data_IF_926359802222
#
_entry.id   IF_926359802222
#
_cell.length_a   1.000
_cell.length_b   1.000
_cell.length_c   1.000
_cell.angle_alpha   90.00
_cell.angle_beta   90.00
_cell.angle_gamma   90.00
#
_symmetry.space_group_name_H-M   'P 1'
#
loop_
_entity.id
_entity.type
_entity.pdbx_description
1 polymer ?
#
# COMPACT_ATOMS: atom_id res chain seq x y z
N UNK A 1 95.26 25.96 -7.22
CA UNK A 1 94.18 26.20 -8.59
C UNK A 1 93.49 24.97 -8.59
N UNK A 2 93.91 23.42 -8.46
CA UNK A 2 93.26 22.08 -8.27
C UNK A 2 92.07 22.11 -6.34
N UNK A 3 92.19 22.93 -5.43
CA UNK A 3 91.11 23.11 -4.52
C UNK A 3 90.11 23.78 -5.15
N UNK A 4 90.54 24.86 -5.81
CA UNK A 4 88.81 25.78 -6.13
C UNK A 4 88.03 25.08 -7.01
N UNK A 5 88.68 24.12 -8.03
CA UNK A 5 87.76 23.27 -8.98
C UNK A 5 87.26 22.19 -8.36
N UNK A 6 87.68 22.19 -7.45
CA UNK A 6 86.99 20.30 -6.91
C UNK A 6 85.69 20.85 -5.89
N UNK A 7 86.16 22.56 -5.32
CA UNK A 7 84.96 23.15 -4.44
C UNK A 7 83.70 23.79 -5.17
N UNK A 8 84.37 24.05 -6.79
CA UNK A 8 82.89 24.24 -7.65
C UNK A 8 82.21 23.18 -8.33
N UNK A 9 82.46 21.96 -8.14
CA UNK A 9 82.27 20.95 -8.66
C UNK A 9 81.63 20.13 -7.76
N UNK A 10 81.76 20.44 -6.51
CA UNK A 10 80.93 19.58 -5.30
C UNK A 10 79.72 20.32 -4.90
N UNK A 11 79.99 21.71 -4.82
CA UNK A 11 78.61 22.60 -4.91
C UNK A 11 77.76 22.85 -6.41
N UNK A 12 78.33 22.06 -7.06
CA UNK A 12 77.70 21.97 -8.25
C UNK A 12 76.36 20.57 -8.26
N UNK A 13 77.40 19.32 -7.59
CA UNK A 13 76.54 18.53 -7.50
C UNK A 13 75.84 18.30 -6.70
N UNK A 14 76.07 19.21 -5.13
CA UNK A 14 74.75 19.40 -4.09
C UNK A 14 73.57 20.13 -4.77
N UNK A 15 73.91 21.23 -5.11
CA UNK A 15 72.65 21.79 -6.40
C UNK A 15 71.63 21.00 -6.75
N UNK A 16 72.25 20.02 -7.88
CA UNK A 16 71.64 19.10 -8.62
C UNK A 16 70.92 18.33 -7.76
N UNK A 17 71.47 17.60 -6.85
CA UNK A 17 70.67 16.41 -5.98
C UNK A 17 69.96 17.05 -5.24
N UNK A 18 69.74 18.60 -4.69
CA UNK A 18 68.77 18.61 -4.09
C UNK A 18 68.00 19.06 -4.75
N UNK A 19 67.96 19.56 -6.45
CA UNK A 19 66.89 19.94 -6.70
C UNK A 19 66.19 18.80 -7.68
N UNK A 20 66.61 17.26 -7.83
CA UNK A 20 66.11 16.47 -8.00
C UNK A 20 65.60 15.73 -6.92
N UNK A 21 66.02 16.13 -5.47
CA UNK A 21 65.12 15.57 -4.42
C UNK A 21 63.77 16.71 -4.46
N UNK A 22 63.32 17.88 -4.57
CA UNK A 22 62.24 18.85 -5.06
C UNK A 22 61.78 18.24 -5.96
N UNK A 23 61.99 17.80 -6.96
CA UNK A 23 61.65 17.16 -8.50
C UNK A 23 60.61 16.17 -7.93
N UNK A 24 61.15 15.08 -7.08
CA UNK A 24 60.74 14.15 -6.60
C UNK A 24 59.73 14.22 -5.90
N UNK A 25 59.99 15.11 -4.59
CA UNK A 25 58.98 15.79 -3.96
C UNK A 25 57.81 16.12 -3.99
N UNK A 26 58.17 16.83 -5.43
CA UNK A 26 56.82 17.95 -5.79
C UNK A 26 56.09 16.67 -6.70
N UNK A 27 56.45 15.90 -7.58
CA UNK A 27 55.70 14.72 -8.27
C UNK A 27 54.84 13.73 -7.38
N UNK A 28 55.68 13.61 -6.35
CA UNK A 28 55.04 12.37 -5.07
C UNK A 28 53.90 13.45 -4.69
N UNK A 29 54.04 14.62 -4.55
CA UNK A 29 52.52 15.51 -3.67
C UNK A 29 51.63 15.89 -4.59
N UNK A 30 52.08 16.05 -6.00
CA UNK A 30 51.27 16.39 -6.67
C UNK A 30 50.07 14.51 -6.93
N UNK A 31 50.51 13.52 -7.44
CA UNK A 31 50.04 12.18 -7.24
C UNK A 31 49.30 12.06 -6.55
N UNK A 32 49.73 12.07 -4.61
CA UNK A 32 48.74 12.03 -3.37
C UNK A 32 48.25 12.97 -3.55
N UNK A 33 48.49 14.52 -3.72
CA UNK A 33 47.18 15.36 -4.08
C UNK A 33 45.94 15.08 -4.79
N UNK A 34 46.31 14.74 -6.31
CA UNK A 34 45.17 14.07 -7.44
C UNK A 34 44.81 12.65 -6.48
N UNK A 35 45.17 11.34 -6.09
CA UNK A 35 44.69 10.59 -5.59
C UNK A 35 43.60 10.72 -4.77
N UNK A 36 43.65 11.94 -3.42
CA UNK A 36 42.87 12.05 -2.56
C UNK A 36 41.72 13.27 -3.19
N UNK A 37 41.90 14.14 -4.05
CA UNK A 37 40.59 14.56 -4.62
C UNK A 37 39.87 13.90 -5.60
N UNK A 38 41.04 12.66 -6.31
CA UNK A 38 39.78 11.81 -6.45
C UNK A 38 39.03 10.88 -5.25
N UNK A 39 39.51 10.24 -4.47
CA UNK A 39 39.44 9.25 -3.49
C UNK A 39 37.84 10.61 -2.82
N UNK A 40 37.83 11.67 -2.35
CA UNK A 40 36.99 12.59 -2.18
C UNK A 40 35.76 12.57 -2.83
N UNK A 41 36.24 12.79 -4.57
CA UNK A 41 34.74 12.89 -5.41
C UNK A 41 34.64 11.72 -5.63
N UNK A 42 34.90 10.13 -5.71
CA UNK A 42 34.02 9.22 -5.64
C UNK A 42 33.49 8.48 -4.36
N UNK A 43 34.10 9.41 -2.87
CA UNK A 43 33.11 9.02 -1.84
C UNK A 43 32.22 10.15 -1.85
N UNK A 44 31.72 10.95 -2.63
CA UNK A 44 30.61 11.89 -2.49
C UNK A 44 29.44 11.39 -3.91
N UNK A 45 30.33 11.17 -4.85
CA UNK A 45 29.39 10.50 -5.62
C UNK A 45 28.53 8.89 -5.53
N UNK A 46 29.30 7.78 -4.51
CA UNK A 46 28.66 7.03 -4.09
C UNK A 46 27.77 7.57 -2.57
N UNK A 47 28.10 8.14 -2.09
CA UNK A 47 26.75 8.66 -1.25
C UNK A 47 25.33 9.56 -1.87
N UNK A 48 25.88 10.25 -3.11
CA UNK A 48 25.02 10.75 -3.59
C UNK A 48 24.12 9.70 -4.39
N UNK A 49 24.59 8.47 -4.81
CA UNK A 49 23.65 7.34 -5.62
C UNK A 49 22.68 6.97 -4.71
N UNK A 50 23.47 6.56 -3.20
CA UNK A 50 22.87 6.02 -2.06
C UNK A 50 21.69 6.91 -1.59
N UNK A 51 22.00 8.06 -1.41
CA UNK A 51 20.79 9.08 -1.40
C UNK A 51 19.70 8.90 -2.21
N UNK A 52 19.66 8.72 -3.08
CA UNK A 52 19.20 8.53 -4.61
C UNK A 52 18.54 7.81 -4.49
N UNK A 53 19.43 6.43 -4.54
CA UNK A 53 18.18 5.21 -3.99
C UNK A 53 17.17 5.39 -3.46
N UNK A 54 17.79 5.57 -1.69
CA UNK A 54 17.18 5.87 -0.53
C UNK A 54 15.83 6.77 -0.73
N UNK A 55 15.80 7.66 -1.68
CA UNK A 55 15.15 9.17 -1.89
C UNK A 55 13.77 8.34 -2.98
N UNK A 56 14.28 6.90 -3.86
CA UNK A 56 13.36 6.70 -5.13
C UNK A 56 12.76 5.43 -4.19
N UNK A 57 13.23 4.64 -3.13
CA UNK A 57 12.28 3.97 -2.56
C UNK A 57 11.65 4.14 -1.33
N UNK A 58 11.86 5.35 -0.39
CA UNK A 58 11.34 6.25 0.25
C UNK A 58 9.86 6.76 -1.10
N UNK A 59 10.18 7.30 -2.10
CA UNK A 59 8.85 7.86 -2.75
C UNK A 59 8.03 6.43 -3.35
N UNK A 60 7.96 5.62 -3.72
CA UNK A 60 7.40 4.45 -3.75
C UNK A 60 6.87 3.80 -2.87
N UNK A 61 7.34 3.52 -1.08
CA UNK A 61 6.57 3.05 -0.72
C UNK A 61 5.54 4.09 -0.10
N UNK A 62 6.01 5.38 0.10
CA UNK A 62 5.01 6.43 0.06
C UNK A 62 3.77 6.53 -0.89
N UNK A 63 3.81 5.90 -2.14
CA UNK A 63 2.78 5.92 -3.08
C UNK A 63 2.09 4.60 -2.84
N UNK A 64 2.68 3.58 -2.35
CA UNK A 64 2.08 2.13 -2.11
C UNK A 64 1.50 2.46 -1.16
N UNK A 65 1.54 3.18 0.14
CA UNK A 65 1.05 3.54 1.12
C UNK A 65 -0.31 4.42 0.89
N UNK A 66 0.00 5.32 0.44
CA UNK A 66 -1.43 6.28 -0.34
C UNK A 66 -2.82 5.03 -0.56
N UNK A 67 -2.06 4.38 -1.82
CA UNK A 67 -2.66 3.46 -2.42
C UNK A 67 -3.40 2.49 -1.07
N UNK A 68 -2.92 2.08 -0.56
CA UNK A 68 -3.75 0.98 0.39
C UNK A 68 -4.09 2.02 1.29
N UNK A 69 -3.84 2.86 1.92
CA UNK A 69 -5.14 3.90 2.44
C UNK A 69 -6.36 4.10 2.07
N UNK A 70 -6.16 4.29 0.31
CA UNK A 70 -7.38 4.86 0.04
C UNK A 70 -8.21 3.49 -0.50
N UNK A 71 -7.56 2.54 -0.75
CA UNK A 71 -8.42 1.39 -0.63
C UNK A 71 -8.91 0.68 0.22
N UNK A 72 -8.65 1.12 1.33
CA UNK A 72 -9.15 1.03 2.84
C UNK A 72 -10.36 1.59 2.83
N UNK A 73 -10.14 2.92 2.54
CA UNK A 73 -11.32 4.17 2.80
C UNK A 73 -12.45 3.16 1.35
N UNK A 74 -12.13 2.97 0.31
CA UNK A 74 -13.36 2.82 -0.30
C UNK A 74 -13.73 1.74 0.14
N UNK A 75 -13.25 0.45 0.36
CA UNK A 75 -13.67 -0.72 0.74
C UNK A 75 -14.56 -0.28 2.14
N UNK A 76 -14.01 0.44 3.08
CA UNK A 76 -15.13 0.62 4.48
C UNK A 76 -16.23 1.57 3.79
N UNK A 77 -15.92 2.40 2.73
CA UNK A 77 -16.99 3.35 2.17
C UNK A 77 -18.08 2.24 1.44
N UNK A 78 -17.97 1.00 0.78
CA UNK A 78 -18.57 0.41 -0.01
C UNK A 78 -19.61 -0.76 1.45
N UNK A 79 -18.85 -1.09 1.82
CA UNK A 79 -19.39 -1.64 3.97
C UNK A 79 -20.32 -0.72 4.10
N UNK A 80 -19.72 0.24 4.18
CA UNK A 80 -20.89 1.39 5.31
C UNK A 80 -22.09 1.41 3.81
N UNK A 81 -21.83 1.36 2.71
CA UNK A 81 -23.27 1.53 1.71
C UNK A 81 -23.83 0.14 1.53
N UNK A 82 -23.00 -1.39 1.84
CA UNK A 82 -23.49 -2.20 1.64
C UNK A 82 -24.59 -2.43 3.05
N UNK A 83 -24.47 -2.48 4.26
CA UNK A 83 -24.94 -2.41 5.43
C UNK A 83 -25.33 -1.41 5.67
N UNK A 84 -25.56 0.26 4.96
CA UNK A 84 -26.38 1.60 5.44
C UNK A 84 -28.03 0.55 5.30
N UNK A 85 -29.05 1.42 5.79
CA UNK A 85 -30.49 1.10 5.86
C UNK A 85 -30.84 1.88 4.63
N UNK A 86 -30.30 2.84 4.26
CA UNK A 86 -30.31 3.72 2.69
C UNK A 86 -30.07 3.15 1.72
N UNK A 87 -28.94 2.19 1.75
CA UNK A 87 -29.09 1.36 0.94
C UNK A 87 -30.14 0.13 0.64
N UNK A 88 -30.74 -0.35 1.55
CA UNK A 88 -31.57 -1.22 1.90
C UNK A 88 -33.25 -0.86 1.46
N UNK A 89 -32.85 0.49 1.46
CA UNK A 89 -34.32 1.13 1.27
C UNK A 89 -34.49 1.21 -0.06
N UNK A 90 -33.48 1.72 -0.59
CA UNK A 90 -32.97 2.16 -2.16
C UNK A 90 -33.05 1.00 -3.43
N UNK A 91 -33.16 -0.41 -2.45
CA UNK A 91 -33.21 -1.29 -2.91
C UNK A 91 -34.79 -1.70 -3.13
N UNK A 92 -35.68 -1.26 -2.66
CA UNK A 92 -37.03 -1.38 -2.56
C UNK A 92 -37.81 -1.84 -1.32
N UNK A 93 -36.70 -1.51 0.00
CA UNK A 93 -37.73 -2.31 1.42
C UNK A 93 -38.16 -0.87 1.48
N UNK A 94 -38.99 -1.10 2.67
CA UNK A 94 -39.55 0.44 3.24
C UNK A 94 -39.41 -0.08 4.81
N UNK A 95 -38.76 0.79 5.55
CA UNK A 95 -39.49 0.64 7.35
C UNK A 95 -40.41 0.94 7.72
N UNK A 96 -40.69 0.55 8.40
CA UNK A 96 -42.03 1.24 9.39
C UNK A 96 -41.68 1.33 10.88
N UNK A 97 -42.16 2.50 11.12
CA UNK A 97 -41.75 2.84 12.48
C UNK A 97 -43.13 3.56 13.15
N UNK A 98 -43.10 3.53 14.27
CA UNK A 98 -44.46 3.80 15.15
C UNK A 98 -44.56 5.57 15.04
N UNK A 99 -46.02 5.89 16.11
CA UNK A 99 -45.67 7.23 16.25
C UNK A 99 -44.42 8.00 16.82
N UNK A 100 -43.90 7.35 18.05
CA UNK A 100 -42.96 7.35 18.21
C UNK A 100 -41.55 7.93 17.82
N UNK A 101 -41.81 6.92 16.34
CA UNK A 101 -40.21 7.09 15.40
C UNK A 101 -39.47 5.64 15.51
N UNK A 102 -40.16 4.78 16.59
CA UNK A 102 -39.17 3.42 17.11
C UNK A 102 -39.64 2.77 15.54
N UNK A 103 -38.47 1.81 15.10
CA UNK A 103 -38.82 0.93 13.97
C UNK A 103 -39.48 -0.18 14.21
N UNK A 104 -40.79 -0.91 13.58
CA UNK A 104 -41.67 -1.99 14.23
C UNK A 104 -41.24 -3.05 13.15
N UNK A 105 -40.31 -4.28 14.41
CA UNK A 105 -40.39 -5.38 13.41
C UNK A 105 -41.10 -6.56 13.25
N UNK A 106 -42.28 -5.95 14.11
CA UNK A 106 -43.23 -7.82 14.26
C UNK A 106 -44.52 -6.65 13.91
N UNK A 107 -45.57 -7.78 13.03
CA UNK A 107 -46.98 -7.05 13.42
C UNK A 107 -47.60 -7.29 14.10
N UNK A 108 -47.05 -8.08 15.08
CA UNK A 108 -48.14 -8.82 15.87
C UNK A 108 -48.48 -7.28 17.02
N UNK A 109 -47.83 -6.46 17.18
CA UNK A 109 -47.64 -5.80 18.22
C UNK A 109 -48.84 -4.27 17.21
N UNK A 110 -49.12 -3.75 16.53
CA UNK A 110 -49.55 -2.93 15.75
C UNK A 110 -51.43 -3.06 16.28
N UNK A 111 -51.62 -2.18 17.11
CA UNK A 111 -53.13 -1.91 17.32
C UNK A 111 -53.69 -1.95 15.86
N UNK A 112 -55.11 -2.06 15.59
CA UNK A 112 -55.78 -1.28 14.42
C UNK A 112 -56.36 -0.18 14.95
N UNK A 113 -56.14 1.00 13.85
CA UNK A 113 -56.01 2.30 14.11
C UNK A 113 -54.94 2.91 14.12
N UNK A 114 -53.61 2.50 14.54
CA UNK A 114 -52.51 3.13 15.09
C UNK A 114 -51.27 3.94 13.75
N UNK A 115 -51.34 4.49 14.41
CA UNK A 115 -50.52 5.75 13.29
C UNK A 115 -49.01 4.87 13.20
N UNK A 116 -48.71 4.99 11.47
CA UNK A 116 -47.56 4.38 11.46
C UNK A 116 -47.00 5.27 10.38
N UNK A 117 -45.41 5.24 10.33
CA UNK A 117 -45.29 6.00 9.52
C UNK A 117 -44.29 5.32 8.38
N UNK A 118 -44.16 5.31 7.46
CA UNK A 118 -43.61 4.34 6.09
C UNK A 118 -42.49 5.51 5.24
N UNK A 119 -40.96 4.27 5.50
CA UNK A 119 -39.94 5.49 5.24
C UNK A 119 -39.27 4.74 4.14
N UNK A 120 -39.07 5.24 3.03
CA UNK A 120 -39.15 4.81 1.84
C UNK A 120 -37.62 5.59 1.41
N UNK A 121 -36.83 5.27 0.42
CA UNK A 121 -35.48 5.69 -0.07
C UNK A 121 -35.79 7.61 -0.71
N UNK A 122 -37.13 7.68 -0.82
CA UNK A 122 -37.05 9.09 -1.84
C UNK A 122 -38.22 9.79 -0.98
N UNK A 123 -38.84 9.28 0.60
CA UNK A 123 -39.08 10.28 1.50
C UNK A 123 -39.70 9.20 2.28
N UNK A 124 -41.30 9.77 3.62
CA UNK A 124 -42.08 9.51 4.44
C UNK A 124 -43.26 9.46 4.04
N UNK A 125 -44.18 8.28 4.18
CA UNK A 125 -45.47 8.48 3.96
C UNK A 125 -46.23 7.91 5.69
N UNK A 126 -47.76 8.48 5.59
CA UNK A 126 -47.94 8.55 6.72
C UNK A 126 -49.22 7.39 6.32
N UNK A 127 -49.06 6.48 7.39
CA UNK A 127 -50.08 4.73 6.93
C UNK A 127 -50.92 4.95 8.57
N UNK A 128 -52.32 4.26 8.24
CA UNK A 128 -52.68 3.81 9.91
C UNK A 128 -52.81 2.13 9.58
N UNK A 129 -52.73 1.59 10.37
CA UNK A 129 -53.43 0.18 10.57
C UNK A 129 -54.91 -0.01 10.39
N UNK A 130 -55.55 -0.59 9.52
CA UNK A 130 -56.83 -1.26 9.44
C UNK A 130 -56.95 -1.90 10.01
N UNK A 131 -58.28 -2.48 10.38
CA UNK A 131 -59.22 -3.13 11.01
C UNK A 131 -59.05 -5.17 10.28
N UNK A 132 -58.15 -5.41 10.90
CA UNK A 132 -58.34 -6.68 10.25
C UNK A 132 -56.82 -7.64 11.19
N UNK A 133 -57.03 -8.59 11.95
CA UNK A 133 -56.79 -9.72 12.58
C UNK A 133 -55.22 -9.91 11.78
N UNK A 134 -54.01 -9.74 12.05
CA UNK A 134 -52.77 -10.39 11.56
C UNK A 134 -53.02 -11.49 11.01
N UNK A 135 -53.18 -11.74 9.96
CA UNK A 135 -52.95 -13.27 9.25
C UNK A 135 -51.58 -13.32 9.75
N UNK A 136 -51.81 -14.86 9.93
CA UNK A 136 -50.42 -15.41 10.90
C UNK A 136 -49.36 -15.97 9.40
N UNK A 137 -48.10 -15.68 9.41
CA UNK A 137 -47.26 -16.00 8.43
C UNK A 137 -47.19 -17.16 8.16
N UNK A 138 -47.84 -17.71 6.68
CA UNK A 138 -47.78 -18.74 6.71
C UNK A 138 -45.89 -19.04 6.38
N UNK A 139 -45.73 -20.26 7.02
CA UNK A 139 -44.44 -20.97 7.00
C UNK A 139 -43.56 -21.09 5.75
N UNK A 140 -42.08 -20.61 5.87
CA UNK A 140 -41.35 -20.66 5.04
C UNK A 140 -41.87 -22.01 4.16
N UNK A 141 -42.26 -22.12 2.78
CA UNK A 141 -42.19 -22.93 1.86
C UNK A 141 -40.61 -23.63 1.93
N UNK A 142 -40.56 -24.71 2.02
CA UNK A 142 -39.09 -25.45 2.37
C UNK A 142 -38.27 -25.45 0.99
N UNK A 143 -37.25 -25.20 1.05
CA UNK A 143 -36.09 -25.07 -0.03
C UNK A 143 -36.14 -26.49 -0.77
N UNK A 144 -36.12 -26.71 -2.16
CA UNK A 144 -36.64 -27.39 -3.18
C UNK A 144 -35.35 -28.19 -3.14
N UNK A 145 -35.83 -28.86 -3.37
CA UNK A 145 -34.67 -30.35 -3.69
C UNK A 145 -33.80 -29.94 -4.62
N UNK A 146 -32.30 -29.46 -4.13
CA UNK A 146 -31.47 -29.32 -5.07
C UNK A 146 -31.30 -30.71 -6.33
N UNK A 147 -31.49 -30.44 -7.41
CA UNK A 147 -31.01 -31.15 -8.45
C UNK A 147 -29.86 -32.10 -8.23
N UNK A 148 -30.23 -33.04 -8.22
CA UNK A 148 -29.37 -34.33 -8.60
C UNK A 148 -28.32 -34.23 -9.23
N UNK A 149 -26.77 -34.11 -8.81
CA UNK A 149 -25.68 -34.52 -9.55
C UNK A 149 -25.06 -35.72 -9.97
N UNK A 150 -25.58 -36.10 -11.11
CA UNK A 150 -25.02 -37.07 -12.03
C UNK A 150 -23.54 -37.51 -12.22
N UNK A 151 -22.78 -38.53 -11.69
CA UNK A 151 -21.92 -38.86 -11.58
C UNK A 151 -20.87 -39.13 -13.12
N UNK A 152 -19.91 -38.85 -13.00
CA UNK A 152 -18.85 -38.86 -13.92
C UNK A 152 -17.27 -38.93 -13.47
N UNK A 153 -17.40 -40.37 -13.13
CA UNK A 153 -15.49 -40.89 -13.62
C UNK A 153 -13.90 -40.16 -13.07
N UNK A 154 -13.13 -41.10 -12.53
CA UNK A 154 -12.29 -40.83 -11.45
C UNK A 154 -10.87 -40.39 -11.83
N UNK A 155 -10.04 -39.16 -11.11
CA UNK A 155 -9.05 -39.30 -11.02
C UNK A 155 -7.97 -39.02 -12.23
N UNK A 156 -7.47 -38.01 -11.96
CA UNK A 156 -5.62 -37.81 -12.55
C UNK A 156 -4.87 -37.01 -11.42
N UNK A 157 -4.49 -37.52 -10.36
CA UNK A 157 -3.18 -36.97 -9.70
C UNK A 157 -2.57 -36.93 -10.27
N UNK A 158 -1.72 -35.32 -10.31
CA UNK A 158 -0.61 -35.06 -10.79
C UNK A 158 0.93 -35.45 -9.71
N UNK A 159 1.73 -36.12 -9.98
CA UNK A 159 2.89 -36.27 -9.59
C UNK A 159 3.96 -35.19 -8.45
N UNK A 160 4.40 -35.39 -7.65
CA UNK A 160 5.34 -35.22 -7.00
C UNK A 160 6.69 -34.74 -7.01
N UNK A 161 7.01 -34.61 -8.74
CA UNK A 161 8.15 -35.06 -9.01
C UNK A 161 8.50 -33.73 -9.67
N UNK A 162 8.63 -32.76 -10.27
CA UNK A 162 9.18 -32.15 -10.53
C UNK A 162 9.17 -30.22 -10.15
N UNK A 163 9.28 -30.19 -9.32
CA UNK A 163 10.01 -29.11 -8.77
C UNK A 163 11.28 -28.65 -7.93
N UNK A 164 12.15 -29.25 -9.35
CA UNK A 164 13.70 -28.85 -8.88
C UNK A 164 14.09 -27.23 -8.47
N UNK A 165 15.25 -27.42 -7.70
CA UNK A 165 16.16 -26.06 -6.97
C UNK A 165 16.08 -25.54 -8.26
N UNK A 166 15.96 -24.20 -7.66
CA UNK A 166 16.24 -23.30 -8.64
C UNK A 166 16.38 -22.16 -7.62
N UNK A 167 17.25 -21.53 -7.29
CA UNK A 167 18.05 -20.06 -6.59
C UNK A 167 17.02 -20.22 -5.48
#
# INVERSE_FOLDING_TARGET
MVSSERLSLSARALLHRRRERFEALDARFKASRQAYAQAKRQAIARERDRTERLADRASRALATSILRLRARTDHAGQLLSALSYRSVLARGFALVRDEAGHPLHQAAGIESGAALSIEFADGRIAATAGAGSPVPASAPAAPKPARESKPAAPKRTPDPADQGSLF
#
